data_IF_283491085155
#
_entry.id   IF_283491085155
#
_cell.length_a   1.000
_cell.length_b   1.000
_cell.length_c   1.000
_cell.angle_alpha   90.00
_cell.angle_beta   90.00
_cell.angle_gamma   90.00
#
_symmetry.space_group_name_H-M   'P 1'
#
loop_
_entity.id
_entity.type
_entity.pdbx_description
1 polymer ?
#
# COMPACT_ATOMS: atom_id res chain seq x y z
N UNK A 1 8.24 16.85 20.98
CA UNK A 1 7.29 16.33 19.72
C UNK A 1 6.95 18.32 19.08
N UNK A 2 6.88 17.76 17.92
CA UNK A 2 6.30 19.05 17.08
C UNK A 2 4.98 19.91 18.08
N UNK A 3 4.90 21.28 18.13
CA UNK A 3 4.51 21.69 18.92
C UNK A 3 2.65 21.46 18.31
N UNK A 4 2.61 21.38 17.45
CA UNK A 4 1.80 21.04 16.57
C UNK A 4 1.30 19.87 16.22
N UNK A 5 0.03 18.82 15.48
CA UNK A 5 -0.24 18.29 14.96
C UNK A 5 0.22 18.06 13.68
N UNK A 6 0.64 17.21 12.92
CA UNK A 6 1.40 17.60 11.60
C UNK A 6 0.64 18.07 10.37
N UNK A 7 -1.17 18.00 10.75
CA UNK A 7 -2.17 18.12 9.91
C UNK A 7 -2.63 19.74 9.98
N UNK A 8 -1.80 20.39 11.15
CA UNK A 8 -2.23 21.21 10.94
C UNK A 8 -1.71 22.82 10.44
N UNK A 9 -1.91 24.14 9.72
CA UNK A 9 -1.18 24.69 9.12
C UNK A 9 -0.91 24.20 7.87
N UNK A 10 -1.37 23.86 7.09
CA UNK A 10 -1.54 23.45 5.46
C UNK A 10 -2.10 24.28 4.59
N UNK A 11 -1.09 24.43 3.67
CA UNK A 11 -1.14 25.22 2.27
C UNK A 11 -2.87 25.01 1.59
N UNK A 12 -3.76 25.22 1.81
CA UNK A 12 -4.74 25.37 1.55
C UNK A 12 -5.36 25.64 -0.31
N UNK A 13 -3.55 25.92 -1.32
CA UNK A 13 -4.43 26.62 -2.49
C UNK A 13 -4.62 25.93 -3.57
N UNK A 14 -4.58 24.64 -3.32
CA UNK A 14 -5.02 23.63 -4.62
C UNK A 14 -5.68 22.21 -3.84
N UNK A 15 -6.60 22.80 -3.26
CA UNK A 15 -7.36 21.84 -1.97
C UNK A 15 -8.42 21.82 -3.62
N UNK A 16 -8.85 20.53 -3.70
CA UNK A 16 -10.01 20.79 -5.22
C UNK A 16 -11.30 20.01 -4.59
N UNK A 17 -11.37 19.03 -3.70
CA UNK A 17 -12.23 18.11 -3.15
C UNK A 17 -13.54 19.22 -2.93
N UNK A 18 -14.14 18.71 -3.07
CA UNK A 18 -15.66 18.69 -1.77
C UNK A 18 -15.76 18.12 -0.63
N UNK A 19 -16.60 18.51 0.39
CA UNK A 19 -16.36 18.44 1.48
C UNK A 19 -17.05 16.89 1.68
N UNK A 20 -17.55 16.42 0.82
CA UNK A 20 -18.16 15.05 1.45
C UNK A 20 -16.90 13.94 0.71
N UNK A 21 -16.08 14.37 -0.54
CA UNK A 21 -15.51 13.35 -0.79
C UNK A 21 -14.12 13.28 -0.28
N UNK A 22 -13.34 14.74 0.29
CA UNK A 22 -12.39 15.04 0.95
C UNK A 22 -12.88 14.18 2.58
N UNK A 23 -13.94 14.28 3.31
CA UNK A 23 -14.67 13.27 4.05
C UNK A 23 -14.33 11.97 4.07
N UNK A 24 -14.81 11.48 2.73
CA UNK A 24 -14.84 9.57 2.52
C UNK A 24 -13.18 9.53 2.60
N UNK A 25 -12.76 10.10 1.76
CA UNK A 25 -10.94 10.06 1.85
C UNK A 25 -10.50 10.04 2.72
N UNK A 26 -10.56 11.00 3.85
CA UNK A 26 -9.55 10.65 4.89
C UNK A 26 -10.33 9.67 5.85
N UNK A 27 -11.62 9.31 5.87
CA UNK A 27 -12.12 7.61 6.49
C UNK A 27 -11.36 6.43 6.21
N UNK A 28 -11.16 6.48 4.59
CA UNK A 28 -10.67 5.28 3.81
C UNK A 28 -9.35 5.58 4.29
N UNK A 29 -8.09 6.69 4.25
CA UNK A 29 -6.94 6.48 4.90
C UNK A 29 -6.78 6.05 6.47
N UNK A 30 -7.50 5.65 7.52
CA UNK A 30 -6.96 5.07 8.00
C UNK A 30 -7.75 3.84 8.11
N UNK A 31 -8.52 3.10 7.18
CA UNK A 31 -8.57 2.19 6.85
C UNK A 31 -7.41 1.47 6.18
N UNK A 32 -6.54 2.67 5.48
CA UNK A 32 -5.59 1.90 4.81
C UNK A 32 -4.09 1.85 5.85
N UNK A 33 -4.04 2.54 6.83
CA UNK A 33 -3.21 2.17 8.06
C UNK A 33 -3.42 0.64 8.43
N UNK A 34 -5.03 0.27 8.57
CA UNK A 34 -5.26 -0.93 9.13
C UNK A 34 -4.56 -1.89 7.87
N UNK A 35 -4.73 -1.91 6.59
CA UNK A 35 -4.24 -2.50 5.25
C UNK A 35 -2.96 -2.31 5.68
N UNK A 36 -2.53 -1.78 5.67
CA UNK A 36 -0.48 -1.56 6.11
C UNK A 36 -0.25 -2.56 7.11
N UNK A 37 -0.51 -2.70 8.34
CA UNK A 37 -0.75 -3.05 9.02
C UNK A 37 -0.69 -5.13 8.89
N UNK A 38 -2.08 -5.10 8.12
CA UNK A 38 -2.43 -6.62 7.99
C UNK A 38 -0.69 -6.90 6.81
N UNK A 39 -0.73 -6.16 5.93
CA UNK A 39 0.71 -6.32 5.24
C UNK A 39 1.97 -6.83 6.03
N UNK A 40 2.06 -6.10 6.77
CA UNK A 40 3.32 -6.13 7.87
C UNK A 40 3.18 -7.53 8.73
N UNK A 41 1.86 -7.81 9.17
CA UNK A 41 1.69 -9.46 10.00
C UNK A 41 2.00 -10.61 9.02
N UNK A 42 1.53 -10.11 7.90
CA UNK A 42 2.53 -11.29 6.69
C UNK A 42 3.42 -11.58 6.80
N UNK A 43 4.38 -10.39 6.57
CA UNK A 43 6.03 -9.89 6.68
C UNK A 43 6.06 -10.93 7.97
N UNK A 44 5.53 -10.37 9.38
CA UNK A 44 5.96 -11.11 9.80
C UNK A 44 5.54 -12.59 10.46
N UNK A 45 4.45 -13.20 9.66
CA UNK A 45 4.78 -14.85 9.79
C UNK A 45 5.63 -15.66 8.85
N UNK A 46 6.34 -14.96 8.08
CA UNK A 46 7.39 -15.64 7.26
C UNK A 46 8.48 -14.72 7.42
N UNK A 47 8.79 -13.98 8.28
CA UNK A 47 10.00 -12.86 7.87
C UNK A 47 10.25 -12.37 10.06
N UNK A 48 9.51 -13.21 10.38
CA UNK A 48 9.92 -13.01 11.96
C UNK A 48 9.46 -11.37 12.66
N UNK A 49 9.33 -10.45 12.09
CA UNK A 49 9.26 -8.90 12.30
C UNK A 49 8.93 -8.24 11.60
N UNK A 50 8.33 -6.88 11.36
CA UNK A 50 8.11 -6.28 10.69
C UNK A 50 8.48 -4.89 11.74
N UNK A 51 9.33 -3.38 11.19
CA UNK A 51 10.03 -3.64 9.45
C UNK A 51 11.14 -4.22 10.05
N UNK A 52 11.85 -4.66 8.67
CA UNK A 52 13.51 -5.51 9.13
C UNK A 52 13.60 -6.64 9.04
N UNK A 53 12.77 -7.50 8.58
CA UNK A 53 12.59 -9.06 8.87
C UNK A 53 14.20 -9.46 8.89
N UNK A 54 14.37 -10.78 10.08
CA UNK A 54 15.88 -11.43 9.46
C UNK A 54 15.93 -12.42 9.34
N UNK A 55 14.68 -13.26 8.54
CA UNK A 55 14.38 -14.66 7.96
C UNK A 55 14.72 -14.95 7.29
N UNK A 56 15.76 -14.18 5.62
CA UNK A 56 16.60 -14.11 4.81
C UNK A 56 17.60 -14.84 5.16
N UNK A 57 18.35 -15.81 4.61
CA UNK A 57 19.46 -17.15 5.14
C UNK A 57 19.90 -17.48 3.62
N UNK A 58 21.21 -17.29 3.58
CA UNK A 58 22.07 -17.96 2.40
C UNK A 58 21.08 -19.68 2.14
N UNK A 59 20.56 -19.90 0.72
CA UNK A 59 19.74 -20.68 0.37
C UNK A 59 18.10 -20.52 0.68
N UNK A 60 17.63 -19.51 1.20
CA UNK A 60 16.07 -19.30 1.03
C UNK A 60 15.64 -17.88 2.75
N UNK A 61 14.45 -19.03 3.06
CA UNK A 61 14.17 -18.48 4.90
C UNK A 61 14.17 -19.15 5.19
N UNK A 62 14.37 -18.96 6.46
CA UNK A 62 14.34 -19.69 7.94
C UNK A 62 13.01 -20.04 8.18
N UNK A 63 11.92 -19.35 8.47
CA UNK A 63 10.77 -19.74 8.52
C UNK A 63 10.31 -20.31 7.68
N UNK A 64 9.80 -21.58 8.24
CA UNK A 64 8.98 -23.25 7.26
C UNK A 64 7.44 -22.60 7.19
N UNK A 65 6.72 -22.68 5.67
CA UNK A 65 5.82 -22.02 5.42
C UNK A 65 4.31 -23.30 6.02
N UNK A 66 4.19 -22.93 7.37
CA UNK A 66 3.52 -24.06 7.90
C UNK A 66 1.69 -23.83 7.02
N UNK A 67 0.87 -24.43 7.65
CA UNK A 67 -0.75 -25.13 6.85
C UNK A 67 -1.11 -24.13 7.92
N UNK A 68 -0.79 -24.11 8.95
CA UNK A 68 -1.29 -22.55 9.57
C UNK A 68 -0.71 -20.93 9.44
N UNK A 69 0.43 -21.21 9.27
CA UNK A 69 0.47 -19.86 8.48
C UNK A 69 0.55 -19.38 6.89
N UNK A 70 0.23 -20.32 5.88
CA UNK A 70 -0.34 -20.04 4.64
C UNK A 70 -1.54 -19.75 4.87
N UNK A 71 -2.63 -20.26 5.77
CA UNK A 71 -4.15 -19.96 5.92
C UNK A 71 -4.44 -18.77 6.55
N UNK A 72 -3.40 -18.60 7.46
CA UNK A 72 -3.88 -16.52 8.21
C UNK A 72 -3.16 -15.90 6.88
N UNK A 73 -1.91 -16.04 6.12
CA UNK A 73 -1.23 -15.00 5.19
C UNK A 73 -2.47 -15.45 4.00
N UNK A 74 -3.16 -16.02 3.93
CA UNK A 74 -4.72 -16.15 2.50
C UNK A 74 -5.39 -15.77 3.49
N UNK A 75 -5.62 -15.44 4.52
CA UNK A 75 -7.12 -14.65 5.24
C UNK A 75 -6.76 -13.09 5.23
N UNK A 76 -5.94 -12.56 5.66
CA UNK A 76 -5.17 -11.11 5.34
C UNK A 76 -4.62 -10.79 4.31
N UNK A 77 -3.88 -11.88 2.69
CA UNK A 77 -4.68 -11.47 1.67
C UNK A 77 -6.00 -10.75 0.89
N UNK A 78 -6.49 -11.93 1.63
CA UNK A 78 -8.16 -11.16 1.50
C UNK A 78 -8.91 -9.76 1.95
N UNK A 79 -9.07 -9.73 2.58
CA UNK A 79 -8.44 -8.65 3.59
C UNK A 79 -8.16 -7.57 2.68
N UNK A 80 -6.48 -7.64 2.61
CA UNK A 80 -6.05 -6.54 1.91
C UNK A 80 -6.55 -6.11 0.46
N UNK A 81 -6.57 -7.56 -0.43
CA UNK A 81 -7.22 -7.33 -1.91
C UNK A 81 -8.88 -6.31 -1.57
N UNK A 82 -9.89 -6.64 -0.85
CA UNK A 82 -11.05 -6.13 -0.99
C UNK A 82 -10.68 -4.82 -0.39
N UNK A 83 -9.56 -4.03 0.19
CA UNK A 83 -9.46 -3.00 0.55
C UNK A 83 -8.80 -2.38 -0.47
N UNK A 84 -7.92 -2.81 -1.25
CA UNK A 84 -7.29 -2.64 -2.55
C UNK A 84 -8.53 -2.28 -3.53
N UNK A 85 -9.39 -2.81 -3.52
CA UNK A 85 -10.66 -2.91 -4.77
C UNK A 85 -11.34 -2.15 -4.52
N UNK A 86 -11.91 -1.97 -2.93
CA UNK A 86 -12.97 -1.33 -3.01
C UNK A 86 -12.85 -0.23 -2.53
N UNK A 87 -11.45 0.33 -2.20
CA UNK A 87 -11.40 1.67 -1.13
C UNK A 87 -9.81 2.26 -2.30
N UNK A 88 -9.08 1.53 -2.19
CA UNK A 88 -7.87 2.72 -2.67
C UNK A 88 -7.72 2.57 -4.25
N UNK A 89 -8.81 1.43 -5.06
CA UNK A 89 -8.71 1.86 -6.48
C UNK A 89 -9.77 2.77 -7.32
N UNK A 90 -10.59 3.38 -5.78
CA UNK A 90 -11.86 3.91 -6.02
C UNK A 90 -11.08 5.45 -5.61
N UNK A 91 -10.54 5.68 -4.75
CA UNK A 91 -9.93 6.94 -4.14
C UNK A 91 -8.84 7.03 -5.44
N UNK A 92 -8.22 6.56 -6.13
CA UNK A 92 -7.22 6.94 -6.82
C UNK A 92 -8.17 7.32 -8.42
N UNK A 93 -9.03 6.43 -8.97
CA UNK A 93 -9.93 7.46 -9.91
C UNK A 93 -10.28 8.72 -9.12
N UNK A 94 -11.25 8.84 -7.99
CA UNK A 94 -11.62 10.13 -7.92
C UNK A 94 -10.67 11.08 -8.38
N UNK A 95 -9.10 11.03 -7.46
CA UNK A 95 -8.08 11.50 -7.58
C UNK A 95 -8.06 12.24 -8.88
N UNK A 96 -8.15 10.91 -9.64
CA UNK A 96 -7.57 11.31 -11.11
C UNK A 96 -8.46 11.91 -11.46
N UNK A 97 -9.90 11.90 -11.51
CA UNK A 97 -10.85 12.89 -12.24
C UNK A 97 -10.61 14.50 -11.73
N UNK A 98 -10.47 14.82 -10.46
CA UNK A 98 -10.10 15.73 -9.90
C UNK A 98 -8.89 16.78 -10.14
N UNK A 99 -7.90 16.01 -10.34
CA UNK A 99 -6.75 16.50 -10.71
C UNK A 99 -6.20 16.08 -11.97
N UNK A 100 -7.17 16.18 -12.95
CA UNK A 100 -6.90 15.46 -14.56
C UNK A 100 -5.86 16.07 -15.37
N UNK A 101 -5.34 17.45 -14.93
CA UNK A 101 -4.68 18.33 -15.00
C UNK A 101 -3.36 17.73 -15.04
N UNK A 102 -2.88 17.16 -14.11
CA UNK A 102 -1.82 16.83 -13.31
C UNK A 102 -1.11 15.26 -14.28
N UNK A 103 -2.08 14.95 -15.16
CA UNK A 103 -1.70 14.31 -16.37
C UNK A 103 -0.64 15.14 -17.21
N UNK A 104 -0.66 16.43 -17.11
CA UNK A 104 0.46 17.23 -18.16
C UNK A 104 1.75 18.00 -17.42
N UNK A 105 1.35 17.81 -16.24
CA UNK A 105 2.43 18.30 -15.28
C UNK A 105 3.20 17.20 -14.86
N UNK A 106 4.59 17.94 -14.77
CA UNK A 106 6.09 16.59 -14.82
C UNK A 106 6.36 16.05 -15.65
N UNK A 107 5.62 16.00 -16.98
CA UNK A 107 6.24 14.93 -17.80
C UNK A 107 7.44 15.07 -18.09
N UNK A 108 8.25 13.84 -18.36
CA UNK A 108 9.53 13.39 -19.22
C UNK A 108 9.41 12.52 -20.18
N UNK A 109 10.22 13.03 -20.83
CA UNK A 109 10.77 12.03 -22.02
C UNK A 109 10.84 10.54 -21.72
N UNK A 110 10.28 9.20 -22.32
CA UNK A 110 9.81 8.16 -22.27
C UNK A 110 11.07 7.46 -22.13
N UNK A 111 12.52 7.17 -21.35
CA UNK A 111 13.33 7.03 -20.85
C UNK A 111 13.00 6.08 -19.68
N UNK A 112 12.21 5.00 -19.72
CA UNK A 112 12.69 4.15 -18.43
C UNK A 112 13.08 2.80 -18.46
N UNK A 113 13.33 2.29 -17.24
CA UNK A 113 14.42 0.78 -16.71
C UNK A 113 13.64 0.45 -15.83
N UNK A 114 13.54 -0.89 -16.28
CA UNK A 114 12.76 -2.03 -15.13
C UNK A 114 13.85 -3.70 -15.68
N UNK A 115 14.21 -4.01 -14.38
CA UNK A 115 14.96 -4.75 -14.03
C UNK A 115 14.02 -6.27 -13.80
N UNK A 116 12.58 -5.70 -14.03
CA UNK A 116 11.46 -6.83 -13.05
C UNK A 116 12.16 -7.68 -11.95
N UNK A 117 10.84 -8.14 -10.90
CA UNK A 117 11.20 -8.14 -9.54
C UNK A 117 10.57 -9.62 -9.07
N UNK A 118 9.26 -9.90 -9.58
CA UNK A 118 9.05 -11.68 -9.21
C UNK A 118 9.14 -12.38 -10.22
N UNK A 119 10.41 -13.33 -10.25
CA UNK A 119 10.35 -14.73 -11.26
C UNK A 119 9.58 -15.76 -10.42
N UNK A 120 8.70 -16.30 -11.74
CA UNK A 120 7.41 -16.64 -11.55
C UNK A 120 8.14 -18.17 -12.03
N UNK A 121 8.45 -19.41 -11.34
CA UNK A 121 9.01 -20.77 -11.73
C UNK A 121 7.71 -21.45 -12.63
N UNK A 122 7.70 -21.68 -13.98
CA UNK A 122 7.19 -22.66 -14.46
C UNK A 122 7.41 -23.93 -14.18
N UNK A 123 7.23 -25.30 -13.26
CA UNK A 123 7.23 -26.50 -13.55
C UNK A 123 6.96 -26.89 -14.94
N UNK A 124 7.86 -27.77 -15.23
CA UNK A 124 7.71 -28.54 -16.39
C UNK A 124 7.68 -30.09 -15.66
#
# INVERSE_FOLDING_TARGET
MPDHPPFHGQNPTDLRFNSEDNLCLAGYYFEAVKAAQECHQILALFGGKAPHQHSFVHGGVAAAPTADKVEQALALIGSISEFVKSRMVHDTELISRVYSDYFRIGIKPAQFLSFWLVQIWNEK
#
